data_IF_059244685906
#
_entry.id   IF_059244685906
#
_cell.length_a   1.000
_cell.length_b   1.000
_cell.length_c   1.000
_cell.angle_alpha   90.00
_cell.angle_beta   90.00
_cell.angle_gamma   90.00
#
_symmetry.space_group_name_H-M   'P 1'
#
loop_
_entity.id
_entity.type
_entity.pdbx_description
1 polymer ?
#
# COMPACT_ATOMS: atom_id res chain seq x y z
N UNK A 1 -41.57 -0.74 18.05
CA UNK A 1 -41.34 -0.30 19.51
C UNK A 1 -39.74 0.43 19.52
N UNK A 2 -39.05 1.23 19.03
CA UNK A 2 -37.94 1.41 18.66
C UNK A 2 -37.21 1.92 19.94
N UNK A 3 -36.68 0.99 20.82
CA UNK A 3 -35.96 1.77 22.25
C UNK A 3 -34.91 2.02 21.72
N UNK A 4 -34.83 3.60 22.35
CA UNK A 4 -33.55 4.45 22.08
C UNK A 4 -32.89 4.64 23.24
N UNK A 5 -31.62 3.47 22.53
CA UNK A 5 -30.73 3.40 23.97
C UNK A 5 -30.05 5.03 23.77
N UNK A 6 -30.02 5.94 24.69
CA UNK A 6 -30.27 7.30 25.32
C UNK A 6 -28.81 6.86 26.30
N UNK A 7 -27.44 6.57 25.85
CA UNK A 7 -26.36 7.21 26.34
C UNK A 7 -26.51 8.04 27.17
N UNK A 8 -26.76 8.34 28.68
CA UNK A 8 -26.27 9.47 29.19
C UNK A 8 -24.93 9.69 29.60
N UNK A 9 -24.60 10.99 28.37
CA UNK A 9 -23.17 11.14 29.20
C UNK A 9 -23.00 12.06 30.00
N UNK A 10 -22.65 11.94 31.22
CA UNK A 10 -22.45 12.72 32.36
C UNK A 10 -20.90 13.07 31.79
N UNK A 11 -21.06 14.26 32.21
CA UNK A 11 -19.50 14.88 31.63
C UNK A 11 -18.54 14.76 32.89
N UNK A 12 -18.02 13.47 32.85
CA UNK A 12 -17.38 13.27 33.95
C UNK A 12 -15.58 14.06 33.24
N UNK A 13 -15.65 14.87 34.59
CA UNK A 13 -14.30 15.94 34.36
C UNK A 13 -13.06 15.28 35.08
N UNK A 14 -12.17 14.85 34.87
CA UNK A 14 -10.81 14.50 35.70
C UNK A 14 -9.72 15.61 35.85
N UNK A 15 -9.51 15.73 36.60
CA UNK A 15 -8.48 16.88 37.01
C UNK A 15 -7.00 16.11 37.02
N UNK A 16 -6.35 16.60 36.02
CA UNK A 16 -4.79 16.16 36.00
C UNK A 16 -4.50 16.21 37.72
N UNK A 17 -3.22 14.78 37.62
CA UNK A 17 -2.70 15.76 39.06
C UNK A 17 -1.92 16.50 39.66
N UNK A 18 -1.82 17.05 40.71
CA UNK A 18 -1.37 18.48 40.53
C UNK A 18 0.13 18.17 40.87
N UNK A 19 0.81 16.85 40.53
CA UNK A 19 2.15 16.95 40.39
C UNK A 19 2.32 17.10 38.75
N UNK A 20 1.56 16.45 37.99
CA UNK A 20 1.47 16.56 36.76
C UNK A 20 1.48 17.89 36.40
N UNK A 21 0.30 18.52 36.45
CA UNK A 21 0.40 19.81 36.62
C UNK A 21 2.02 21.15 36.63
N UNK A 22 2.13 20.65 37.96
CA UNK A 22 3.99 21.18 38.20
C UNK A 22 5.21 21.25 37.05
N UNK A 23 4.89 19.91 36.68
CA UNK A 23 6.06 19.06 35.86
C UNK A 23 5.53 19.54 34.37
N UNK A 24 4.40 20.13 34.02
CA UNK A 24 4.18 20.72 32.72
C UNK A 24 5.18 21.54 32.15
N UNK A 25 5.17 21.60 30.58
CA UNK A 25 5.81 22.05 29.67
C UNK A 25 5.38 24.19 30.06
N UNK A 26 4.39 24.25 30.44
CA UNK A 26 3.35 25.40 30.57
C UNK A 26 2.82 25.47 31.83
N UNK A 27 2.98 25.11 32.78
CA UNK A 27 2.48 25.12 34.29
C UNK A 27 1.64 26.02 34.71
N UNK A 28 1.75 27.35 34.63
CA UNK A 28 0.81 28.59 34.20
C UNK A 28 0.40 29.08 33.06
N UNK A 29 -0.75 28.27 32.68
CA UNK A 29 -1.49 28.46 31.60
C UNK A 29 -1.78 30.12 31.54
N UNK A 30 -2.65 30.44 32.59
CA UNK A 30 -3.12 32.00 32.31
C UNK A 30 -1.88 32.82 31.86
N UNK A 31 -0.47 32.89 32.00
CA UNK A 31 0.68 33.64 32.10
C UNK A 31 1.21 33.25 30.20
N UNK A 32 0.92 32.27 30.21
CA UNK A 32 1.37 32.04 28.48
C UNK A 32 0.13 32.65 27.72
N UNK A 33 -0.98 32.02 27.96
CA UNK A 33 -2.02 32.71 27.29
C UNK A 33 -1.96 34.42 27.29
N UNK A 34 -1.39 35.14 28.43
CA UNK A 34 -1.32 36.49 28.19
C UNK A 34 -0.29 36.93 27.25
N UNK A 35 0.50 36.37 27.54
CA UNK A 35 1.54 36.34 26.12
C UNK A 35 1.33 36.08 25.27
N UNK A 36 0.76 35.14 24.57
CA UNK A 36 -0.30 34.80 23.67
C UNK A 36 -0.78 36.10 22.77
N UNK A 37 -1.39 36.64 23.59
CA UNK A 37 -2.68 37.70 23.12
C UNK A 37 -1.86 39.19 23.45
N UNK A 38 -0.65 38.80 23.73
CA UNK A 38 0.54 40.56 24.19
C UNK A 38 0.87 40.56 22.75
N UNK A 39 1.22 39.40 22.00
CA UNK A 39 2.51 39.34 21.10
C UNK A 39 2.55 37.82 20.39
N UNK A 40 1.39 37.81 19.65
CA UNK A 40 1.03 36.14 18.56
C UNK A 40 2.39 35.63 18.08
N UNK A 41 3.02 36.12 17.10
CA UNK A 41 4.44 36.34 16.59
C UNK A 41 5.68 35.88 17.28
N UNK A 42 5.59 36.75 18.15
CA UNK A 42 7.00 36.37 19.47
C UNK A 42 6.77 34.97 19.92
N UNK A 43 5.25 34.85 20.24
CA UNK A 43 5.18 33.76 20.92
C UNK A 43 5.46 32.61 20.04
N UNK A 44 5.20 32.34 18.90
CA UNK A 44 5.56 31.13 18.02
C UNK A 44 6.56 31.51 17.93
N UNK A 45 7.54 32.66 17.39
CA UNK A 45 8.70 32.33 16.76
C UNK A 45 9.53 31.77 18.24
N UNK A 46 9.43 31.71 19.09
CA UNK A 46 9.93 31.60 20.26
C UNK A 46 9.75 29.90 20.35
N UNK A 47 8.51 29.56 20.34
CA UNK A 47 8.38 27.93 20.61
C UNK A 47 8.88 27.09 19.19
N UNK A 48 8.65 27.62 17.93
CA UNK A 48 9.05 26.89 16.46
C UNK A 48 10.34 27.05 16.41
N UNK A 49 11.44 27.78 17.51
CA UNK A 49 12.94 27.62 17.58
C UNK A 49 13.27 26.40 18.55
N UNK A 50 12.42 25.79 19.20
CA UNK A 50 12.56 24.70 19.72
C UNK A 50 13.21 23.42 19.06
N UNK A 51 12.44 23.31 18.00
CA UNK A 51 12.34 22.25 17.15
C UNK A 51 14.02 22.38 16.34
N UNK A 52 14.26 21.53 15.57
CA UNK A 52 15.64 21.44 14.59
C UNK A 52 14.77 21.99 12.95
N UNK A 53 15.20 22.71 12.23
CA UNK A 53 15.49 23.32 11.19
C UNK A 53 16.73 23.13 10.64
N UNK A 54 16.24 22.37 8.89
CA UNK A 54 17.40 22.53 8.26
C UNK A 54 17.12 24.01 7.06
N UNK A 55 16.39 24.70 6.82
CA UNK A 55 16.40 25.86 6.87
C UNK A 55 15.94 26.88 7.48
N UNK A 56 15.73 27.56 8.38
CA UNK A 56 15.13 28.31 8.92
C UNK A 56 14.00 29.35 8.01
N UNK A 57 13.01 29.41 8.31
CA UNK A 57 12.23 30.49 8.56
C UNK A 57 12.35 32.26 8.08
N UNK A 58 12.03 32.84 7.16
CA UNK A 58 12.44 34.24 7.19
C UNK A 58 11.48 34.95 6.99
N UNK A 59 10.15 35.38 7.31
CA UNK A 59 9.44 35.65 8.22
C UNK A 59 8.42 35.39 8.94
N UNK A 60 7.52 35.38 9.98
CA UNK A 60 6.41 35.06 9.90
C UNK A 60 5.30 35.33 9.50
N UNK A 61 4.24 34.54 9.08
CA UNK A 61 2.87 34.76 8.69
C UNK A 61 2.69 35.31 7.12
N UNK A 62 4.20 34.87 6.70
CA UNK A 62 3.90 35.57 5.21
C UNK A 62 3.67 34.01 4.21
N UNK A 63 2.60 34.13 3.64
CA UNK A 63 2.38 32.64 3.20
C UNK A 63 2.71 32.38 1.09
N UNK A 64 4.07 32.72 1.06
CA UNK A 64 4.92 32.67 -0.18
C UNK A 64 5.62 31.64 -0.13
N UNK A 65 5.56 30.56 -0.70
CA UNK A 65 6.45 29.16 -1.00
C UNK A 65 7.54 29.21 -1.69
N UNK A 66 8.89 28.48 -1.56
CA UNK A 66 8.74 28.21 -0.33
C UNK A 66 9.18 29.02 1.28
N UNK A 67 9.26 28.20 2.30
CA UNK A 67 8.85 28.82 3.46
C UNK A 67 10.15 28.92 4.35
N UNK A 68 10.36 27.16 4.61
CA UNK A 68 11.09 26.94 5.66
C UNK A 68 11.98 25.24 5.37
N UNK A 69 11.93 24.85 5.93
CA UNK A 69 12.92 23.43 5.52
C UNK A 69 13.06 22.72 7.29
N UNK A 70 12.01 21.80 6.88
CA UNK A 70 11.91 20.39 8.66
C UNK A 70 11.55 19.61 7.89
N UNK A 71 12.03 18.78 8.79
CA UNK A 71 11.81 16.74 8.83
C UNK A 71 11.25 16.59 10.02
N UNK A 72 9.60 15.80 10.14
CA UNK A 72 9.32 15.67 11.47
C UNK A 72 9.31 14.57 11.44
N UNK A 73 10.15 13.88 10.89
CA UNK A 73 10.53 12.13 11.36
C UNK A 73 12.02 12.77 12.20
N UNK A 74 12.41 13.45 11.28
CA UNK A 74 14.16 14.11 12.17
C UNK A 74 14.07 14.58 13.38
N UNK A 75 12.87 14.89 13.80
CA UNK A 75 12.46 15.88 14.60
C UNK A 75 12.14 14.99 16.09
N UNK A 76 11.19 13.96 15.40
CA UNK A 76 10.35 13.09 16.49
C UNK A 76 10.92 11.45 16.68
N UNK A 77 12.23 11.36 15.71
CA UNK A 77 12.45 10.31 15.78
C UNK A 77 14.32 10.64 15.95
N UNK A 78 14.54 10.70 14.50
CA UNK A 78 16.08 10.80 14.43
C UNK A 78 17.50 11.17 15.49
N UNK A 79 16.91 12.25 15.97
CA UNK A 79 17.23 13.16 16.53
C UNK A 79 17.26 12.86 18.16
N UNK A 80 16.65 12.07 18.21
CA UNK A 80 16.30 11.47 19.62
C UNK A 80 17.41 10.47 19.90
N UNK A 81 16.75 9.16 18.90
CA UNK A 81 17.72 8.10 18.58
C UNK A 81 19.41 8.01 18.35
N UNK A 82 19.54 9.92 17.96
CA UNK A 82 21.13 9.72 17.42
C UNK A 82 21.75 10.77 19.15
N UNK A 83 21.08 10.64 19.89
CA UNK A 83 21.61 11.35 21.27
C UNK A 83 21.38 10.68 22.68
N UNK A 84 21.24 11.53 23.37
CA UNK A 84 21.64 10.37 24.58
C UNK A 84 20.21 9.54 25.00
N UNK A 85 18.88 10.18 24.39
CA UNK A 85 17.35 9.89 24.87
C UNK A 85 17.44 8.29 24.00
N UNK A 86 18.40 8.08 23.52
CA UNK A 86 18.51 6.87 22.56
C UNK A 86 17.41 5.23 22.80
N UNK A 87 17.90 5.04 24.19
CA UNK A 87 17.21 3.81 25.37
C UNK A 87 16.08 4.48 25.50
N UNK A 88 15.43 5.46 25.24
CA UNK A 88 14.21 5.75 26.37
C UNK A 88 13.43 4.97 25.37
N UNK A 89 12.23 4.55 26.07
CA UNK A 89 10.93 3.88 25.52
C UNK A 89 10.20 4.64 25.09
N UNK A 90 9.59 4.41 23.55
CA UNK A 90 8.72 6.04 22.96
C UNK A 90 7.19 4.96 22.76
N UNK A 91 7.32 4.09 22.50
CA UNK A 91 6.10 3.05 22.19
C UNK A 91 6.10 1.55 23.20
N UNK A 92 5.02 1.60 24.11
CA UNK A 92 4.57 0.16 24.82
C UNK A 92 3.44 -0.45 24.21
N UNK A 93 3.48 -1.42 23.41
CA UNK A 93 2.68 -1.87 22.66
C UNK A 93 2.42 -3.48 23.39
N UNK A 94 1.08 -3.40 23.80
CA UNK A 94 0.23 -4.29 24.28
C UNK A 94 -0.27 -5.47 23.57
N UNK A 95 -0.60 -6.81 23.68
CA UNK A 95 -1.43 -7.74 22.68
C UNK A 95 -2.32 -8.00 23.47
N UNK A 96 -3.41 -8.53 22.59
CA UNK A 96 -4.67 -9.56 23.27
C UNK A 96 -4.52 -10.36 24.21
N UNK A 97 -3.58 -11.33 24.03
CA UNK A 97 -2.54 -12.51 24.83
C UNK A 97 -1.89 -11.98 25.62
N UNK A 98 -1.36 -10.76 26.57
CA UNK A 98 -0.83 -10.45 27.24
C UNK A 98 0.32 -10.10 27.42
N UNK A 99 0.97 -9.98 25.29
CA UNK A 99 2.62 -10.06 25.64
C UNK A 99 2.94 -8.16 25.99
N UNK A 100 3.98 -7.70 26.25
CA UNK A 100 4.53 -6.33 26.04
C UNK A 100 5.63 -6.46 25.30
N UNK A 101 5.82 -5.42 24.02
CA UNK A 101 6.72 -4.88 23.97
C UNK A 101 7.16 -3.47 23.75
N UNK A 102 7.97 -3.40 24.53
CA UNK A 102 8.74 -1.89 24.62
C UNK A 102 9.67 -1.47 23.43
N UNK A 103 9.57 -0.46 22.61
CA UNK A 103 10.41 0.14 21.75
C UNK A 103 11.04 1.36 22.15
N UNK A 104 12.34 1.44 22.31
CA UNK A 104 13.16 3.28 22.34
C UNK A 104 13.34 4.05 21.46
N UNK A 105 14.03 4.64 21.28
CA UNK A 105 14.25 5.47 20.22
C UNK A 105 15.12 4.78 19.21
N UNK A 106 16.10 4.24 19.82
CA UNK A 106 16.89 3.60 19.13
C UNK A 106 16.57 2.26 18.55
N UNK A 107 15.30 1.57 19.11
CA UNK A 107 14.96 0.49 18.31
C UNK A 107 14.20 0.76 17.49
N UNK A 108 13.47 1.94 17.28
CA UNK A 108 12.40 2.24 16.41
C UNK A 108 13.13 2.86 15.23
N UNK A 109 14.11 3.60 15.20
CA UNK A 109 15.20 4.31 14.41
C UNK A 109 15.99 3.20 13.73
N UNK A 110 16.35 2.11 14.27
CA UNK A 110 17.40 0.82 13.88
C UNK A 110 16.32 -0.58 13.76
N UNK A 111 15.24 -0.09 14.14
CA UNK A 111 13.81 -1.21 13.71
C UNK A 111 14.26 -1.45 12.29
N UNK A 112 14.63 -2.86 12.57
CA UNK A 112 15.65 -3.55 11.31
C UNK A 112 14.39 -4.02 10.19
N UNK A 113 12.67 -3.97 10.65
CA UNK A 113 11.62 -4.11 10.23
C UNK A 113 11.46 -2.91 9.19
N UNK A 114 11.44 -1.65 9.23
CA UNK A 114 10.74 -0.77 8.67
C UNK A 114 11.57 -0.14 7.28
N UNK A 115 12.95 -0.35 7.78
CA UNK A 115 13.53 0.23 6.41
C UNK A 115 13.81 -0.71 5.27
N UNK A 116 13.72 -2.00 5.80
CA UNK A 116 14.15 -2.95 5.20
C UNK A 116 13.14 -3.27 4.16
N UNK A 117 11.53 -3.09 5.02
CA UNK A 117 10.38 -3.37 4.20
C UNK A 117 10.67 -2.32 3.37
N UNK A 118 10.71 -1.02 3.62
CA UNK A 118 10.41 0.38 2.35
C UNK A 118 11.44 -0.35 1.45
N UNK A 119 12.56 -0.72 1.34
CA UNK A 119 13.31 -0.63 0.73
C UNK A 119 13.11 -2.10 0.00
N UNK A 120 12.00 -3.04 0.61
CA UNK A 120 11.87 -4.13 -0.30
C UNK A 120 10.48 -3.69 -1.11
N UNK A 121 9.56 -3.21 -0.81
CA UNK A 121 8.69 -1.95 -1.41
C UNK A 121 8.80 -1.61 -2.93
N UNK A 122 10.03 -0.80 -2.46
CA UNK A 122 10.53 -0.21 -3.76
C UNK A 122 11.24 -1.08 -4.59
N UNK A 123 11.90 -2.29 -4.29
CA UNK A 123 12.80 -2.96 -4.96
C UNK A 123 11.34 -4.10 -5.80
N UNK A 124 10.06 -4.39 -5.55
CA UNK A 124 9.54 -4.89 -5.55
C UNK A 124 8.51 -3.80 -7.12
N UNK A 125 8.47 -2.70 -6.52
CA UNK A 125 7.94 -2.12 -7.21
C UNK A 125 8.49 -1.91 -9.11
N UNK A 126 9.76 -2.16 -8.69
CA UNK A 126 11.10 -2.22 -10.28
C UNK A 126 10.52 -3.74 -10.73
N UNK A 127 9.95 -4.70 -10.25
CA UNK A 127 9.71 -5.92 -10.69
C UNK A 127 7.91 -5.44 -11.20
N UNK A 128 6.96 -5.07 -10.69
CA UNK A 128 5.57 -4.60 -11.28
C UNK A 128 6.05 -3.44 -13.09
N UNK A 129 6.79 -2.66 -12.45
CA UNK A 129 7.24 -2.20 -13.39
C UNK A 129 7.98 -2.63 -14.60
N UNK A 130 8.64 -3.46 -14.65
CA UNK A 130 9.86 -3.83 -15.37
C UNK A 130 8.78 -5.71 -16.40
N UNK A 131 8.12 -6.19 -15.44
CA UNK A 131 6.88 -6.90 -15.82
C UNK A 131 5.98 -6.65 -16.85
N UNK A 132 5.34 -5.54 -17.08
CA UNK A 132 4.56 -4.81 -18.29
C UNK A 132 5.07 -4.81 -19.71
N UNK A 133 6.08 -4.30 -19.88
CA UNK A 133 6.81 -4.58 -21.14
C UNK A 133 7.41 -6.05 -21.62
N UNK A 134 7.86 -6.75 -20.56
CA UNK A 134 8.54 -8.38 -20.31
C UNK A 134 7.29 -9.08 -20.75
N UNK A 135 6.12 -8.68 -20.26
CA UNK A 135 5.05 -9.98 -20.73
C UNK A 135 4.19 -9.68 -21.47
N UNK A 136 3.89 -8.16 -21.61
CA UNK A 136 3.45 -7.48 -22.84
C UNK A 136 4.04 -8.09 -24.23
N UNK A 137 4.89 -7.64 -23.96
CA UNK A 137 5.87 -8.18 -25.65
C UNK A 137 6.20 -9.47 -25.49
N UNK A 138 5.90 -10.70 -24.57
CA UNK A 138 5.61 -11.64 -24.63
C UNK A 138 4.07 -12.05 -25.35
N UNK A 139 2.89 -11.46 -24.69
CA UNK A 139 1.94 -11.89 -25.22
C UNK A 139 2.18 -11.55 -26.52
N UNK A 140 2.36 -10.25 -27.19
CA UNK A 140 2.52 -10.12 -28.42
C UNK A 140 3.42 -11.16 -29.58
N UNK A 141 4.25 -11.63 -28.73
CA UNK A 141 5.24 -12.96 -29.52
C UNK A 141 4.79 -14.32 -29.79
N UNK A 142 3.89 -14.37 -28.69
CA UNK A 142 3.38 -16.03 -28.70
C UNK A 142 1.66 -15.76 -28.19
N UNK A 143 1.07 -15.45 -27.79
CA UNK A 143 -0.28 -15.35 -27.55
C UNK A 143 -1.10 -14.69 -26.14
N UNK A 144 -1.70 -14.16 -25.90
CA UNK A 144 -2.66 -13.69 -24.20
C UNK A 144 -2.36 -14.55 -23.77
N UNK A 145 -3.30 -15.77 -24.15
CA UNK A 145 -3.68 -17.21 -23.52
C UNK A 145 -2.34 -17.88 -23.00
N UNK A 146 -1.02 -18.18 -23.79
CA UNK A 146 0.03 -18.83 -23.18
C UNK A 146 1.22 -17.99 -22.30
N UNK A 147 0.77 -16.78 -22.47
CA UNK A 147 1.37 -15.63 -21.24
C UNK A 147 0.62 -15.79 -19.94
N UNK A 148 -0.69 -15.73 -19.97
CA UNK A 148 -1.83 -15.80 -19.33
C UNK A 148 -1.28 -17.14 -18.37
N UNK A 149 -1.46 -18.32 -18.46
CA UNK A 149 -0.97 -19.40 -18.23
C UNK A 149 0.57 -19.68 -17.64
N UNK A 150 1.80 -18.91 -18.31
CA UNK A 150 3.01 -18.72 -17.51
C UNK A 150 2.98 -17.90 -16.84
N UNK A 151 2.19 -17.19 -16.39
CA UNK A 151 2.04 -15.66 -15.28
C UNK A 151 1.66 -16.55 -13.94
N UNK A 152 0.29 -17.52 -14.23
CA UNK A 152 -0.29 -18.14 -13.17
C UNK A 152 0.61 -19.41 -12.95
N UNK A 153 1.41 -19.96 -14.05
CA UNK A 153 2.34 -20.70 -13.27
C UNK A 153 3.30 -20.51 -12.41
N UNK A 154 3.60 -18.97 -12.87
CA UNK A 154 4.92 -18.59 -11.80
C UNK A 154 4.18 -18.18 -10.41
N UNK A 155 2.78 -17.54 -10.77
CA UNK A 155 2.79 -17.02 -9.40
C UNK A 155 2.31 -18.47 -8.62
N UNK A 156 2.09 -19.66 -9.00
CA UNK A 156 2.20 -20.71 -8.14
C UNK A 156 2.73 -21.22 -7.48
N UNK A 157 4.18 -21.40 -8.71
CA UNK A 157 5.84 -22.14 -7.88
C UNK A 157 6.21 -20.99 -6.77
N UNK A 158 5.87 -19.31 -7.38
CA UNK A 158 6.14 -18.60 -5.59
C UNK A 158 5.35 -18.50 -4.29
N UNK A 159 4.24 -18.69 -4.92
CA UNK A 159 3.59 -19.27 -3.61
C UNK A 159 4.07 -20.19 -3.15
N UNK A 160 4.53 -21.50 -3.58
CA UNK A 160 4.99 -23.18 -3.07
C UNK A 160 6.00 -22.97 -1.94
N UNK A 161 7.31 -21.85 -3.02
CA UNK A 161 8.11 -21.44 -2.54
C UNK A 161 8.06 -20.98 -1.38
N UNK A 162 7.65 -19.87 -0.87
CA UNK A 162 7.57 -19.42 0.43
C UNK A 162 6.42 -20.04 1.06
N UNK A 163 5.48 -21.18 0.97
CA UNK A 163 5.21 -21.81 1.78
C UNK A 163 6.42 -23.04 2.52
N UNK A 164 6.91 -23.16 1.42
CA UNK A 164 7.28 -24.65 1.77
C UNK A 164 9.02 -24.55 2.52
N UNK A 165 9.37 -23.03 2.36
CA UNK A 165 10.62 -23.07 2.58
C UNK A 165 10.63 -21.29 3.15
N UNK A 166 9.78 -21.15 4.34
CA UNK A 166 9.37 -19.83 4.88
C UNK A 166 11.32 -18.78 4.99
N UNK A 167 11.46 -17.78 4.47
CA UNK A 167 12.50 -17.69 4.84
C UNK A 167 12.61 -16.02 4.16
N UNK A 168 13.59 -14.83 4.72
CA UNK A 168 14.00 -13.76 3.96
C UNK A 168 14.17 -13.84 2.60
N UNK A 169 14.72 -15.02 1.82
CA UNK A 169 15.91 -15.08 0.72
C UNK A 169 14.30 -15.54 0.16
N UNK A 170 13.21 -16.30 0.26
CA UNK A 170 12.27 -16.98 -0.13
C UNK A 170 11.42 -15.97 -0.22
N UNK A 171 11.15 -15.01 0.62
CA UNK A 171 10.21 -13.89 0.67
C UNK A 171 10.55 -12.83 -0.60
N UNK A 172 11.90 -12.49 -1.02
CA UNK A 172 12.47 -11.40 -1.72
C UNK A 172 12.23 -12.22 -3.27
N UNK A 173 12.65 -13.10 -3.13
CA UNK A 173 12.32 -14.26 -4.55
C UNK A 173 10.93 -14.26 -4.82
N UNK A 174 10.20 -14.37 -4.36
CA UNK A 174 8.74 -15.18 -4.45
C UNK A 174 7.90 -13.76 -4.80
N UNK A 175 8.42 -12.34 -3.68
CA UNK A 175 7.54 -11.03 -4.06
C UNK A 175 8.09 -10.54 -5.06
N UNK A 176 9.48 -10.56 -5.42
CA UNK A 176 9.82 -10.12 -6.80
C UNK A 176 9.24 -10.67 -7.52
N UNK A 177 8.70 -12.03 -7.98
CA UNK A 177 7.88 -12.77 -8.89
C UNK A 177 6.55 -12.86 -9.16
N UNK A 178 6.07 -12.53 -7.99
CA UNK A 178 4.52 -11.80 -7.80
C UNK A 178 4.19 -10.48 -8.11
N UNK A 179 5.23 -9.44 -7.24
CA UNK A 179 5.00 -8.56 -8.07
C UNK A 179 5.31 -7.64 -9.96
N UNK A 180 6.08 -8.94 -10.32
CA UNK A 180 6.48 -9.31 -11.66
C UNK A 180 5.21 -9.25 -12.44
N UNK A 181 4.41 -10.52 -11.55
CA UNK A 181 3.15 -11.01 -12.25
C UNK A 181 1.72 -10.00 -12.33
N UNK A 182 1.57 -9.48 -11.31
CA UNK A 182 0.92 -8.52 -11.04
C UNK A 182 1.23 -6.83 -12.46
N UNK A 183 2.54 -6.97 -12.45
CA UNK A 183 3.12 -5.82 -13.69
C UNK A 183 2.16 -6.42 -15.11
N UNK A 184 2.75 -8.01 -15.08
CA UNK A 184 2.15 -8.63 -16.47
C UNK A 184 0.85 -8.34 -17.03
N UNK A 185 -0.11 -9.01 -15.86
CA UNK A 185 -1.72 -8.69 -15.29
C UNK A 185 -2.06 -7.40 -16.66
N UNK A 186 -1.69 -7.02 -15.74
CA UNK A 186 -1.76 -4.97 -16.20
C UNK A 186 -1.14 -4.71 -17.45
N UNK A 187 -0.78 -5.35 -18.31
CA UNK A 187 0.08 -5.56 -20.04
C UNK A 187 -1.09 -6.26 -20.74
N UNK A 188 -1.02 -7.89 -20.10
CA UNK A 188 -2.07 -9.32 -20.71
C UNK A 188 -3.45 -8.93 -20.90
N UNK A 189 -3.95 -8.18 -20.08
CA UNK A 189 -5.25 -8.17 -19.66
C UNK A 189 -5.94 -7.07 -21.19
N UNK A 190 -5.32 -6.13 -21.28
CA UNK A 190 -5.95 -5.06 -22.38
C UNK A 190 -5.40 -5.88 -23.60
N UNK A 191 -3.70 -6.05 -23.68
CA UNK A 191 -3.67 -6.95 -25.04
C UNK A 191 -4.88 -8.26 -25.43
N UNK A 192 -4.94 -8.67 -24.60
CA UNK A 192 -6.02 -10.07 -24.81
C UNK A 192 -7.77 -9.44 -24.80
N UNK A 193 -7.78 -8.25 -24.53
CA UNK A 193 -9.25 -7.96 -24.72
C UNK A 193 -8.82 -7.42 -26.39
N UNK A 194 -8.24 -6.30 -25.95
CA UNK A 194 -8.25 -5.68 -27.92
C UNK A 194 -8.00 -6.86 -29.00
N UNK A 195 -7.35 -8.24 -28.54
CA UNK A 195 -7.12 -9.09 -29.45
C UNK A 195 -8.55 -9.90 -29.71
N UNK A 196 -9.43 -10.09 -28.37
CA UNK A 196 -10.24 -11.20 -28.69
C UNK A 196 -11.82 -10.54 -29.06
N UNK A 197 -11.71 -9.24 -28.47
CA UNK A 197 -13.12 -8.06 -29.15
C UNK A 197 -12.50 -6.77 -29.79
N UNK A 198 -11.36 -7.29 -30.47
CA UNK A 198 -11.46 -6.18 -30.82
C UNK A 198 -10.96 -4.59 -30.75
N UNK A 199 -10.89 -3.29 -31.22
CA UNK A 199 -10.90 -1.85 -30.74
C UNK A 199 -12.02 -1.20 -30.65
N UNK A 200 -13.84 -1.44 -31.48
CA UNK A 200 -14.73 -0.77 -31.29
C UNK A 200 -15.43 -0.85 -29.92
N UNK A 201 -15.36 -2.25 -29.48
CA UNK A 201 -16.06 -1.91 -27.76
C UNK A 201 -15.08 -2.24 -26.82
N UNK A 202 -13.83 -2.11 -27.28
CA UNK A 202 -12.82 -2.19 -26.10
C UNK A 202 -13.05 -1.60 -24.70
N UNK A 203 -13.29 -0.61 -24.64
CA UNK A 203 -13.69 0.17 -23.21
C UNK A 203 -14.87 -0.36 -22.34
N UNK A 204 -15.88 -0.79 -23.11
CA UNK A 204 -16.61 -2.22 -22.61
C UNK A 204 -16.59 -2.89 -22.12
N UNK A 205 -15.33 -3.95 -23.18
CA UNK A 205 -15.45 -5.11 -22.26
C UNK A 205 -13.96 -5.03 -21.76
N UNK A 206 -12.98 -4.38 -21.87
CA UNK A 206 -12.14 -4.21 -20.91
C UNK A 206 -12.53 -3.95 -19.50
N UNK A 207 -13.52 -2.62 -19.66
CA UNK A 207 -14.28 -2.63 -18.14
C UNK A 207 -15.29 -3.61 -17.01
N UNK A 208 -15.43 -4.72 -17.96
CA UNK A 208 -15.61 -5.65 -17.62
C UNK A 208 -14.73 -6.76 -16.92
N UNK A 209 -13.19 -6.92 -17.89
CA UNK A 209 -12.56 -7.66 -17.58
C UNK A 209 -11.93 -7.29 -15.95
N UNK A 210 -11.85 -5.46 -16.33
CA UNK A 210 -11.24 -5.18 -14.83
C UNK A 210 -12.09 -4.75 -13.58
N UNK A 211 -13.65 -5.32 -13.96
CA UNK A 211 -14.04 -5.41 -12.93
C UNK A 211 -13.74 -6.62 -12.00
N UNK A 212 -13.10 -7.90 -12.39
CA UNK A 212 -12.83 -8.78 -11.67
C UNK A 212 -11.51 -8.45 -11.09
N UNK A 213 -10.91 -8.05 -11.65
CA UNK A 213 -9.33 -7.17 -10.35
C UNK A 213 -9.74 -6.53 -9.61
N UNK A 214 -10.77 -5.73 -9.35
CA UNK A 214 -11.80 -5.16 -8.09
C UNK A 214 -12.13 -6.36 -7.28
N UNK A 215 -12.92 -6.92 -8.08
CA UNK A 215 -12.98 -8.10 -7.00
C UNK A 215 -12.13 -8.39 -6.09
N UNK A 216 -11.37 -9.20 -7.07
CA UNK A 216 -10.07 -9.76 -5.91
C UNK A 216 -9.55 -9.02 -5.60
N UNK A 217 -9.01 -7.43 -5.78
CA UNK A 217 -8.65 -6.40 -4.85
C UNK A 217 -9.27 -6.16 -3.28
N UNK A 218 -10.57 -6.54 -3.28
CA UNK A 218 -11.52 -6.22 -1.77
C UNK A 218 -11.21 -7.79 -1.19
N UNK A 219 -11.54 -8.98 -1.68
CA UNK A 219 -11.42 -10.24 -1.21
C UNK A 219 -10.18 -10.72 -1.21
N UNK A 220 -9.27 -10.34 -1.48
CA UNK A 220 -7.42 -10.64 -1.20
C UNK A 220 -7.23 -10.33 0.49
N UNK A 221 -7.42 -8.83 0.67
CA UNK A 221 -6.81 -8.23 1.77
C UNK A 221 -7.98 -9.39 3.12
N UNK A 222 -9.19 -9.26 2.70
CA UNK A 222 -10.35 -9.61 3.94
C UNK A 222 -9.73 -11.14 3.93
N UNK A 223 -9.56 -12.06 2.83
CA UNK A 223 -9.17 -13.83 3.03
C UNK A 223 -7.67 -13.65 3.66
N UNK A 224 -6.31 -12.63 3.38
CA UNK A 224 -5.71 -12.66 4.24
C UNK A 224 -5.30 -12.54 5.47
N UNK A 225 -6.31 -11.05 6.21
CA UNK A 225 -7.22 -11.32 7.12
C UNK A 225 -7.82 -12.14 7.97
N UNK A 226 -8.52 -12.80 7.90
CA UNK A 226 -9.22 -14.16 8.40
C UNK A 226 -7.98 -14.92 8.18
N UNK A 227 -7.33 -14.85 7.45
CA UNK A 227 -5.77 -16.34 7.55
C UNK A 227 -5.16 -15.59 8.71
N UNK A 228 -4.86 -15.17 8.84
CA UNK A 228 -3.81 -14.45 9.85
C UNK A 228 -4.73 -14.46 11.25
N UNK A 229 -5.71 -13.70 11.46
CA UNK A 229 -6.64 -14.32 12.42
C UNK A 229 -6.78 -15.83 13.29
N UNK A 230 -7.28 -17.03 12.09
CA UNK A 230 -7.79 -18.26 12.42
C UNK A 230 -6.42 -18.80 12.89
N UNK A 231 -4.86 -18.60 11.98
CA UNK A 231 -3.81 -19.67 12.02
C UNK A 231 -2.88 -19.00 12.97
N UNK A 232 -2.68 -17.29 12.96
CA UNK A 232 -1.30 -17.02 13.98
C UNK A 232 -0.52 -16.17 13.13
N UNK A 233 -0.55 -16.15 11.58
CA UNK A 233 0.26 -16.13 10.34
C UNK A 233 -0.07 -16.19 9.19
N UNK A 234 0.87 -15.37 8.28
CA UNK A 234 0.12 -15.02 6.91
C UNK A 234 0.84 -16.17 6.09
N UNK A 235 1.24 -17.36 6.58
CA UNK A 235 1.49 -18.36 5.48
C UNK A 235 0.73 -19.21 5.10
N UNK A 236 -0.69 -19.40 5.88
CA UNK A 236 -1.55 -19.69 5.41
C UNK A 236 -2.10 -19.65 4.39
N UNK A 237 -1.48 -18.19 4.12
CA UNK A 237 -2.59 -17.78 2.45
C UNK A 237 -1.91 -17.86 1.37
N UNK A 238 -0.74 -18.56 1.15
CA UNK A 238 -0.06 -19.13 0.11
C UNK A 238 -0.52 -20.32 -0.57
N UNK A 239 -0.83 -21.16 0.08
CA UNK A 239 -1.72 -22.77 -0.26
C UNK A 239 -2.73 -22.20 -0.95
N UNK A 240 -3.69 -21.27 -0.76
CA UNK A 240 -4.75 -20.72 -1.05
C UNK A 240 -4.64 -19.68 -2.44
N UNK A 241 -3.45 -18.93 -2.31
CA UNK A 241 -2.93 -18.89 -3.79
C UNK A 241 -2.85 -19.26 -4.74
N UNK A 242 -1.87 -20.76 -4.51
CA UNK A 242 -1.24 -21.50 -5.27
C UNK A 242 -2.62 -22.83 -5.65
N UNK A 243 -3.60 -22.54 -4.98
CA UNK A 243 -4.83 -23.41 -5.81
C UNK A 243 -5.48 -22.44 -6.60
N UNK A 244 -5.75 -21.23 -6.04
CA UNK A 244 -6.46 -19.70 -7.24
C UNK A 244 -5.48 -19.82 -8.16
N UNK A 245 -4.27 -19.77 -8.51
CA UNK A 245 -3.57 -20.01 -9.68
C UNK A 245 -3.37 -20.82 -10.47
N UNK A 246 -3.64 -22.14 -9.58
CA UNK A 246 -4.22 -22.94 -11.04
C UNK A 246 -5.11 -23.37 -11.39
N UNK A 247 -6.32 -22.87 -10.56
CA UNK A 247 -7.44 -22.78 -11.26
C UNK A 247 -7.45 -21.83 -12.31
N UNK A 248 -6.62 -20.63 -11.86
CA UNK A 248 -6.58 -19.86 -13.03
C UNK A 248 -5.94 -20.00 -14.14
N UNK A 249 -5.04 -21.07 -13.99
CA UNK A 249 -3.95 -22.10 -15.29
C UNK A 249 -5.25 -22.54 -15.88
N UNK A 250 -5.99 -23.42 -15.35
CA UNK A 250 -7.00 -24.55 -16.00
C UNK A 250 -7.62 -23.28 -16.53
N UNK A 251 -8.54 -22.71 -16.19
CA UNK A 251 -9.37 -21.31 -16.90
C UNK A 251 -8.79 -20.48 -17.88
N UNK A 252 -7.80 -20.24 -17.94
CA UNK A 252 -6.87 -19.83 -19.42
C UNK A 252 -6.49 -20.69 -20.56
N UNK A 253 -6.39 -22.08 -19.94
CA UNK A 253 -5.92 -23.03 -21.02
C UNK A 253 -7.34 -23.43 -21.61
N UNK A 254 -8.47 -23.21 -21.09
CA UNK A 254 -9.73 -23.90 -21.84
C UNK A 254 -10.46 -22.63 -22.25
N UNK A 255 -10.58 -21.82 -21.85
CA UNK A 255 -11.23 -20.92 -22.10
C UNK A 255 -10.72 -19.76 -22.55
N UNK A 256 -9.48 -19.15 -22.44
CA UNK A 256 -8.82 -17.99 -23.52
C UNK A 256 -8.26 -18.82 -24.40
N UNK A 257 -9.13 -19.20 -25.59
CA UNK A 257 -8.98 -19.49 -26.98
C UNK A 257 -8.73 -18.47 -27.90
N UNK A 258 -8.32 -17.82 -28.93
CA UNK A 258 -8.16 -17.17 -29.79
C UNK A 258 -9.76 -17.11 -30.25
N UNK A 259 -9.92 -15.91 -31.16
CA UNK A 259 -11.28 -15.75 -31.97
C UNK A 259 -11.19 -16.70 -33.55
N UNK A 260 -11.75 -17.74 -33.60
CA UNK A 260 -11.88 -17.96 -34.98
C UNK A 260 -12.15 -16.94 -36.03
N UNK A 261 -10.89 -16.69 -36.94
CA UNK A 261 -11.26 -15.99 -37.88
C UNK A 261 -12.21 -15.71 -38.80
N UNK A 262 -12.97 -14.49 -38.53
CA UNK A 262 -14.11 -14.85 -39.63
C UNK A 262 -13.42 -14.07 -41.22
N UNK A 263 -14.01 -15.01 -42.02
CA UNK A 263 -13.82 -14.58 -43.74
C UNK A 263 -14.07 -13.65 -44.19
N UNK A 264 -12.95 -13.04 -44.48
CA UNK A 264 -13.36 -10.85 -45.11
C UNK A 264 -14.74 -11.44 -45.96
N UNK A 265 -15.98 -10.67 -45.59
CA UNK A 265 -17.11 -10.65 -46.57
C UNK A 265 -16.47 -10.00 -47.84
N UNK A 266 -17.19 -10.81 -48.71
CA UNK A 266 -16.70 -10.12 -49.71
C UNK A 266 -17.47 -8.42 -50.11
N UNK A 267 -16.95 -7.68 -51.13
CA UNK A 267 -17.03 -6.92 -51.11
C UNK A 267 -18.29 -6.40 -51.87
N UNK A 268 -19.29 -5.83 -50.98
CA UNK A 268 -20.57 -5.03 -51.35
C UNK A 268 -20.07 -4.54 -52.86
N UNK A 269 -20.56 -5.36 -54.04
CA UNK A 269 -20.59 -4.74 -55.33
C UNK A 269 -21.44 -2.90 -55.07
N UNK A 270 -20.61 -2.12 -54.98
CA UNK A 270 -20.87 -0.60 -55.32
C UNK A 270 -21.78 -0.64 -56.56
N UNK A 271 -22.86 -0.20 -56.44
CA UNK A 271 -24.00 -0.09 -57.11
C UNK A 271 -23.63 1.25 -57.95
N UNK A 272 -23.79 0.84 -59.35
CA UNK A 272 -23.06 1.49 -60.71
C UNK A 272 -24.29 2.49 -60.65
N UNK A 273 -23.46 3.90 -59.98
CA UNK A 273 -24.47 5.16 -60.17
C UNK A 273 -25.28 5.35 -61.49
N UNK A 274 -26.40 5.46 -61.52
CA UNK A 274 -27.34 5.49 -63.08
C UNK A 274 -26.57 7.07 -63.38
N UNK A 275 -26.19 7.16 -64.79
CA UNK A 275 -25.96 8.70 -64.98
C UNK A 275 -26.92 9.24 -65.72
#
# INVERSE_FOLDING_TARGET
>A
MTEMFAVKREEKRYLPDPRCKAAAWTPDYTRSYQEFMRNLEAFWDRIVRELPWFEPWGQMKEWNYPYAKLNIAHNCLDRHAAGDQKDKPVTVWHSEGGEERRLTYDGLYRGVDAGLATLLVGFFAIFNGAGRPAFGGLADRISPQKTAMLTFGLIAAASVLIWLAPGVPAYIVSFAVLWGCLGGWLAIAPAATASYFGTCDYPRCYGVVFLAYGAGAIAGPQLAGFVRTATGTYLGVFPLVAVLAAAGFAVAWLLMRPPIAVPASAPVPVAAGEE
#
